data_IF_220751594957
#
_entry.id   IF_220751594957
#
_cell.length_a   1.000
_cell.length_b   1.000
_cell.length_c   1.000
_cell.angle_alpha   90.00
_cell.angle_beta   90.00
_cell.angle_gamma   90.00
#
_symmetry.space_group_name_H-M   'P 1'
#
loop_
_entity.id
_entity.type
_entity.pdbx_description
1 polymer ?
#
# COMPACT_ATOMS: atom_id res chain seq x y z
N UNK A 1 0.85 22.02 13.62
CA UNK A 1 -0.53 21.24 12.55
C UNK A 1 0.42 20.10 12.50
N UNK A 2 0.68 18.82 13.32
CA UNK A 2 0.44 17.71 13.29
C UNK A 2 0.40 16.61 13.83
N UNK A 3 0.04 15.07 13.62
CA UNK A 3 -0.88 14.16 14.23
C UNK A 3 -2.06 13.87 13.98
N UNK A 4 -2.30 13.85 12.81
CA UNK A 4 -3.49 12.49 12.62
C UNK A 4 -3.20 12.75 10.87
N UNK A 5 -2.46 11.38 10.24
CA UNK A 5 -2.22 11.44 8.98
C UNK A 5 -2.85 9.74 8.83
N UNK A 6 -3.71 9.25 9.84
CA UNK A 6 -4.22 7.64 9.18
C UNK A 6 -5.50 7.49 9.23
N UNK A 7 -6.25 8.63 9.14
CA UNK A 7 -7.63 8.34 9.40
C UNK A 7 -8.11 8.79 8.03
N UNK A 8 -8.24 7.58 7.06
CA UNK A 8 -9.20 6.95 6.30
C UNK A 8 -9.17 5.63 5.16
N UNK A 9 -8.09 5.81 4.11
CA UNK A 9 -8.15 4.98 3.18
C UNK A 9 -6.11 4.88 3.16
N UNK A 10 -5.68 3.30 3.50
CA UNK A 10 -5.50 1.84 3.12
C UNK A 10 -4.77 1.89 2.40
N UNK A 11 -3.65 3.14 2.58
CA UNK A 11 -1.94 2.96 1.57
C UNK A 11 -1.20 3.61 2.87
N UNK A 12 -0.08 2.70 2.78
CA UNK A 12 0.83 3.88 3.35
C UNK A 12 1.58 5.29 3.09
N UNK A 13 0.88 6.24 4.05
CA UNK A 13 0.37 7.68 3.92
C UNK A 13 1.68 8.38 5.07
N UNK A 14 2.95 8.53 4.47
CA UNK A 14 3.55 9.29 5.34
C UNK A 14 3.20 10.98 5.48
N UNK A 15 2.59 11.54 4.23
CA UNK A 15 2.46 12.83 4.11
C UNK A 15 2.75 13.49 3.70
N UNK A 16 4.07 13.00 2.64
CA UNK A 16 4.76 13.72 1.95
C UNK A 16 4.14 14.23 0.73
N UNK A 17 4.34 16.00 0.70
CA UNK A 17 3.70 15.92 -0.73
C UNK A 17 4.40 15.72 -2.07
N UNK A 18 5.49 15.15 -2.26
CA UNK A 18 6.33 15.16 -3.79
C UNK A 18 6.41 12.95 -3.43
N UNK A 19 5.67 12.12 -2.08
CA UNK A 19 5.79 10.81 -1.96
C UNK A 19 4.85 10.72 -2.72
N UNK A 20 3.67 11.27 -2.52
CA UNK A 20 1.86 11.02 -2.72
C UNK A 20 2.04 10.95 -4.42
N UNK A 21 2.30 11.76 -5.12
CA UNK A 21 2.71 12.18 -6.56
C UNK A 21 2.97 10.83 -6.98
N UNK A 22 4.45 10.47 -6.54
CA UNK A 22 5.37 9.15 -6.62
C UNK A 22 4.43 7.96 -6.70
N UNK A 23 3.64 7.58 -5.62
CA UNK A 23 3.13 6.91 -5.11
C UNK A 23 1.92 6.53 -6.52
N UNK A 24 1.02 7.97 -6.55
CA UNK A 24 0.34 7.39 -7.51
C UNK A 24 0.55 7.37 -8.94
N UNK A 25 1.73 8.04 -9.72
CA UNK A 25 2.45 7.38 -10.82
C UNK A 25 2.78 6.17 -10.51
N UNK A 26 3.70 5.76 -10.08
CA UNK A 26 3.61 4.08 -9.43
C UNK A 26 2.86 3.31 -9.76
N UNK A 27 1.29 3.24 -9.12
CA UNK A 27 0.37 2.91 -8.92
C UNK A 27 0.05 2.84 -10.48
N UNK A 28 -0.37 3.42 -11.33
CA UNK A 28 -0.97 4.10 -12.62
C UNK A 28 0.14 3.41 -13.26
N UNK A 29 1.48 2.99 -13.55
CA UNK A 29 2.56 2.54 -14.17
C UNK A 29 2.38 1.35 -14.37
N UNK A 30 2.38 0.68 -12.76
CA UNK A 30 1.75 -0.67 -12.55
C UNK A 30 0.41 -1.29 -13.19
N UNK A 31 -0.36 -0.60 -13.09
CA UNK A 31 -1.69 -1.61 -13.24
C UNK A 31 -1.58 -1.55 -14.64
N UNK A 32 -0.90 -0.60 -15.49
CA UNK A 32 -0.81 -0.66 -16.99
C UNK A 32 -0.31 -1.85 -17.49
N UNK A 33 0.95 -1.78 -16.64
CA UNK A 33 1.92 -3.34 -17.15
C UNK A 33 1.07 -4.26 -16.86
N UNK A 34 0.40 -4.47 -15.36
CA UNK A 34 0.20 -5.70 -15.04
C UNK A 34 -1.47 -5.93 -16.54
N UNK A 35 -2.35 -4.92 -16.53
CA UNK A 35 -3.09 -5.28 -17.81
C UNK A 35 -2.72 -5.73 -19.40
N UNK A 36 -1.45 -5.60 -19.56
CA UNK A 36 -0.82 -5.42 -20.72
C UNK A 36 0.12 -7.11 -20.41
N UNK A 37 -0.06 -7.37 -19.14
CA UNK A 37 0.67 -9.18 -18.95
C UNK A 37 -0.56 -10.20 -18.88
N UNK A 38 -1.68 -9.64 -18.49
CA UNK A 38 -3.02 -10.25 -18.23
C UNK A 38 -3.14 -10.48 -19.87
N UNK A 39 -3.09 -9.53 -20.70
CA UNK A 39 -3.47 -9.63 -22.21
C UNK A 39 -2.73 -10.80 -22.93
N UNK A 40 -1.39 -10.41 -22.32
CA UNK A 40 -0.33 -12.03 -22.98
C UNK A 40 -0.40 -13.44 -22.13
N UNK A 41 -1.34 -13.22 -21.52
CA UNK A 41 -2.16 -14.80 -20.29
C UNK A 41 -0.76 -15.15 -19.13
N UNK A 42 -0.15 -13.60 -18.79
CA UNK A 42 0.42 -14.27 -17.11
C UNK A 42 -0.69 -13.25 -16.02
N UNK A 43 -0.33 -14.55 -15.06
CA UNK A 43 -1.28 -14.26 -14.24
C UNK A 43 -0.61 -14.87 -13.16
N UNK A 44 -0.89 -14.31 -11.53
CA UNK A 44 -0.40 -14.89 -10.38
C UNK A 44 -1.60 -15.79 -10.19
N UNK A 45 -1.15 -17.07 -10.04
CA UNK A 45 -1.67 -17.86 -9.36
C UNK A 45 -2.41 -18.13 -7.90
N UNK A 46 -3.70 -18.51 -7.76
CA UNK A 46 -3.96 -18.27 -6.24
C UNK A 46 -3.62 -19.40 -5.71
N UNK A 47 -2.25 -19.88 -5.74
CA UNK A 47 -1.19 -20.78 -4.72
C UNK A 47 -0.09 -19.20 -4.13
N UNK A 48 -0.17 -18.11 -4.68
CA UNK A 48 0.77 -17.32 -3.94
C UNK A 48 0.63 -16.39 -3.25
N UNK A 49 1.15 -15.99 -2.19
CA UNK A 49 0.74 -15.05 -1.10
C UNK A 49 -0.63 -15.02 -0.93
N UNK A 50 -1.26 -13.77 -0.81
CA UNK A 50 -2.53 -13.51 -0.55
C UNK A 50 -4.02 -13.57 -1.43
N UNK A 51 -3.47 -14.37 -2.63
CA UNK A 51 -4.09 -14.21 -3.94
C UNK A 51 -5.17 -15.50 -3.58
N UNK A 52 -6.09 -15.21 -3.99
CA UNK A 52 -7.33 -16.15 -4.67
C UNK A 52 -7.74 -16.41 -5.67
N UNK A 53 -8.43 -17.41 -6.01
CA UNK A 53 -9.09 -17.68 -7.36
C UNK A 53 -10.23 -16.53 -7.64
N UNK A 54 -11.02 -16.00 -6.54
CA UNK A 54 -11.55 -14.67 -6.92
C UNK A 54 -11.34 -13.62 -6.37
N UNK A 55 -11.45 -12.51 -7.19
CA UNK A 55 -10.89 -11.47 -6.64
C UNK A 55 -11.84 -10.56 -6.06
N UNK A 56 -13.22 -10.64 -5.33
CA UNK A 56 -13.66 -10.02 -4.40
C UNK A 56 -12.64 -11.02 -2.85
N UNK A 57 -12.31 -12.24 -3.13
CA UNK A 57 -11.81 -12.96 -1.88
C UNK A 57 -10.29 -12.25 -1.77
N UNK A 58 -9.81 -11.59 -2.97
CA UNK A 58 -8.48 -11.29 -2.85
C UNK A 58 -8.54 -10.07 -2.22
N UNK A 59 -9.61 -8.96 -2.29
CA UNK A 59 -9.40 -7.74 -2.29
C UNK A 59 -9.77 -7.99 -0.99
N UNK A 60 -10.52 -8.80 -0.30
CA UNK A 60 -10.93 -9.04 1.46
C UNK A 60 -9.72 -9.61 1.89
N UNK A 61 -8.87 -10.26 1.53
CA UNK A 61 -7.35 -10.55 2.48
C UNK A 61 -6.66 -9.03 2.19
N UNK A 62 -6.49 -8.91 1.40
CA UNK A 62 -5.79 -7.66 0.94
C UNK A 62 -6.66 -5.98 2.18
N UNK A 63 -7.76 -6.13 2.21
CA UNK A 63 -8.34 -5.50 3.27
C UNK A 63 -8.22 -5.88 4.67
N UNK A 64 -8.40 -6.97 5.37
CA UNK A 64 -7.91 -7.68 6.38
C UNK A 64 -6.69 -7.37 6.85
N UNK A 65 -5.31 -7.49 6.26
CA UNK A 65 -3.88 -7.44 6.09
C UNK A 65 -3.73 -6.20 6.64
N UNK A 66 -4.64 -5.16 5.35
CA UNK A 66 -4.25 -3.32 5.72
C UNK A 66 -5.37 -2.94 6.98
N UNK A 67 -6.66 -3.88 7.33
CA UNK A 67 -6.70 -3.19 8.71
C UNK A 67 -6.14 -3.75 9.90
N UNK A 68 -6.23 -4.82 9.74
CA UNK A 68 -5.26 -5.52 11.23
C UNK A 68 -3.57 -5.45 11.30
N UNK A 69 -2.99 -5.19 10.08
CA UNK A 69 -1.51 -4.45 10.53
C UNK A 69 -0.99 -3.23 10.37
N UNK A 70 -2.06 -2.26 9.81
CA UNK A 70 -1.82 -0.99 10.05
C UNK A 70 -1.19 -0.14 11.40
N UNK A 71 -2.08 -0.58 12.81
CA UNK A 71 -1.73 -0.28 13.87
C UNK A 71 -0.29 -0.22 14.51
N UNK A 72 0.53 -1.43 14.05
CA UNK A 72 1.77 -1.42 14.45
C UNK A 72 2.15 -0.71 13.45
N UNK A 73 2.28 -0.67 12.58
CA UNK A 73 2.79 0.02 11.06
C UNK A 73 2.86 1.29 11.18
N UNK A 74 1.90 1.93 11.70
CA UNK A 74 1.51 3.47 12.13
C UNK A 74 2.24 3.93 13.08
N UNK A 75 2.61 2.98 14.10
CA UNK A 75 3.28 3.45 15.03
C UNK A 75 4.72 3.51 14.71
N UNK A 76 5.40 2.83 13.96
CA UNK A 76 6.60 2.52 14.08
C UNK A 76 7.21 3.48 13.12
N UNK A 77 6.40 3.62 11.77
CA UNK A 77 6.49 4.78 10.72
C UNK A 77 6.58 6.24 11.57
N UNK A 78 5.65 7.04 12.74
CA UNK A 78 5.88 7.60 13.22
C UNK A 78 7.00 8.01 14.10
N UNK A 79 7.41 6.52 14.46
CA UNK A 79 8.90 6.23 15.54
C UNK A 79 10.24 6.85 14.58
N UNK A 80 10.11 6.46 13.10
CA UNK A 80 10.96 6.55 12.44
C UNK A 80 10.93 8.12 11.48
N UNK A 81 9.95 8.54 11.89
CA UNK A 81 9.71 10.17 11.21
C UNK A 81 10.38 11.03 12.22
N UNK A 82 10.09 11.10 13.37
CA UNK A 82 10.53 11.71 14.60
C UNK A 82 12.20 11.51 15.31
N UNK A 83 11.82 9.95 14.72
CA UNK A 83 14.21 10.23 15.12
C UNK A 83 14.79 10.89 13.57
N UNK A 84 14.62 10.47 12.71
CA UNK A 84 15.29 11.13 11.43
C UNK A 84 14.99 13.07 12.00
N UNK A 85 13.81 13.48 12.25
CA UNK A 85 14.19 14.67 12.96
C UNK A 85 14.99 15.48 14.35
N UNK A 86 15.53 14.29 14.48
CA UNK A 86 16.71 14.22 15.70
C UNK A 86 18.00 14.37 15.09
N UNK A 87 18.68 13.92 14.04
CA UNK A 87 19.25 14.33 13.25
C UNK A 87 19.69 15.11 12.02
N UNK A 88 18.38 16.20 12.01
CA UNK A 88 18.68 17.45 11.31
C UNK A 88 19.00 18.66 12.12
#
# INVERSE_FOLDING_TARGET
>A
MAIRNFTERKRICDGAKAGCALKVSSCTSTAVHTALMAIRGVEIKSTDGFIEKDVEETINNFCQLGNEGSNALDNLMLNMMINKWKYE
#
